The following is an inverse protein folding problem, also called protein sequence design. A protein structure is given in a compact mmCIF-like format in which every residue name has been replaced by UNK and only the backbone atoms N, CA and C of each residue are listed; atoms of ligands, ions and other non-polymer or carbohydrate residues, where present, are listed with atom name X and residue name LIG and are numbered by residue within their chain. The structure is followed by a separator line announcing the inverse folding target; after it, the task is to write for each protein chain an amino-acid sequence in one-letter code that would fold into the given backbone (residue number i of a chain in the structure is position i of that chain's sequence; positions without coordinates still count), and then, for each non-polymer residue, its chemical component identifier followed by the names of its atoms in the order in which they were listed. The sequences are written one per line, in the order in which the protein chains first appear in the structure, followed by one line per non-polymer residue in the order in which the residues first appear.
data_IF_952494056760
#
_entry.id   IF_952494056760
#
_cell.length_a   1.000
_cell.length_b   1.000
_cell.length_c   1.000
_cell.angle_alpha   90.00
_cell.angle_beta   90.00
_cell.angle_gamma   90.00
#
_symmetry.space_group_name_H-M   'P 1'
#
loop_
_entity.id
_entity.type
_entity.pdbx_description
1 polymer ?
#
# COMPACT_ATOMS: atom_id res chain seq x y z
N UNK A 1 -33.91 -19.26 20.99
CA UNK A 1 -34.05 -18.18 21.69
C UNK A 1 -35.74 -18.91 22.04
N UNK A 2 -35.78 -19.85 23.29
CA UNK A 2 -37.26 -20.47 23.57
C UNK A 2 -38.19 -19.45 24.01
N UNK A 3 -39.41 -19.49 23.98
CA UNK A 3 -40.22 -18.79 24.42
C UNK A 3 -40.47 -19.21 26.06
N UNK A 4 -40.12 -18.21 26.80
CA UNK A 4 -40.78 -18.63 28.44
C UNK A 4 -42.56 -18.71 28.11
N UNK A 5 -43.06 -19.36 28.72
CA UNK A 5 -44.71 -19.43 28.94
C UNK A 5 -44.60 -18.77 30.28
N UNK A 6 -46.13 -17.93 30.07
CA UNK A 6 -46.33 -17.23 30.73
C UNK A 6 -46.85 -17.56 32.71
N UNK A 7 -46.73 -18.90 32.34
CA UNK A 7 -47.01 -19.59 33.71
C UNK A 7 -45.77 -19.80 34.90
N UNK A 8 -44.78 -19.80 34.11
CA UNK A 8 -43.51 -19.80 35.32
C UNK A 8 -42.84 -18.39 35.84
N UNK A 9 -43.28 -17.48 35.41
CA UNK A 9 -43.26 -16.13 35.83
C UNK A 9 -43.71 -15.83 37.37
N UNK A 10 -42.66 -15.68 38.18
CA UNK A 10 -42.93 -15.49 39.56
C UNK A 10 -42.97 -14.00 39.75
N UNK A 11 -43.67 -13.80 40.63
CA UNK A 11 -44.35 -11.57 40.76
C UNK A 11 -42.74 -11.24 41.55
N UNK A 12 -41.73 -11.38 41.91
CA UNK A 12 -40.41 -11.76 41.89
C UNK A 12 -39.32 -11.14 41.79
N UNK A 13 -39.44 -12.21 40.47
CA UNK A 13 -38.12 -12.36 39.32
C UNK A 13 -37.85 -11.17 38.46
N UNK A 14 -36.70 -10.29 38.38
CA UNK A 14 -36.16 -9.31 38.14
C UNK A 14 -36.18 -9.94 36.70
N UNK A 15 -36.93 -9.58 35.26
CA UNK A 15 -36.80 -10.44 33.92
C UNK A 15 -36.30 -9.40 33.01
N UNK A 16 -34.76 -9.67 32.04
CA UNK A 16 -34.63 -8.59 31.35
C UNK A 16 -34.78 -9.19 30.41
N UNK A 17 -35.41 -8.21 29.52
CA UNK A 17 -35.76 -8.26 27.57
C UNK A 17 -35.23 -7.62 26.86
N UNK A 18 -34.85 -8.58 26.20
CA UNK A 18 -33.97 -8.07 25.02
C UNK A 18 -34.64 -7.54 23.63
N UNK A 19 -34.89 -6.23 23.58
CA UNK A 19 -35.85 -5.58 22.38
C UNK A 19 -34.57 -5.58 20.95
N UNK A 20 -35.06 -6.13 20.04
CA UNK A 20 -34.13 -6.42 19.03
C UNK A 20 -35.61 -5.02 17.77
N UNK A 21 -34.67 -3.82 17.22
CA UNK A 21 -35.58 -2.81 16.40
C UNK A 21 -35.26 -3.30 15.18
N UNK A 22 -36.55 -3.10 14.15
CA UNK A 22 -36.67 -3.33 13.00
C UNK A 22 -35.52 -2.62 12.00
N UNK A 23 -35.57 -0.84 12.70
CA UNK A 23 -34.84 -0.19 12.33
C UNK A 23 -33.83 0.42 14.03
N UNK A 24 -32.38 0.37 13.34
CA UNK A 24 -31.53 0.17 14.46
C UNK A 24 -31.11 1.60 14.53
N UNK A 25 -31.70 2.38 13.69
CA UNK A 25 -31.06 3.86 13.75
C UNK A 25 -31.95 4.92 14.65
N UNK A 26 -33.32 4.19 14.79
CA UNK A 26 -34.03 4.65 16.23
C UNK A 26 -34.25 4.34 17.03
N UNK A 27 -32.99 3.39 17.35
CA UNK A 27 -33.16 2.94 18.70
C UNK A 27 -33.11 3.93 19.90
N UNK A 28 -32.22 5.04 19.95
CA UNK A 28 -31.94 5.77 20.93
C UNK A 28 -33.57 6.61 20.93
N UNK A 29 -34.08 6.73 19.78
CA UNK A 29 -35.47 7.50 20.28
C UNK A 29 -36.79 6.68 20.62
N UNK A 30 -36.98 5.51 20.21
CA UNK A 30 -38.06 4.63 20.36
C UNK A 30 -38.15 4.00 21.62
N UNK A 31 -36.98 3.70 22.19
CA UNK A 31 -36.18 2.86 23.23
C UNK A 31 -37.30 4.07 24.85
N UNK A 32 -36.30 4.88 24.80
CA UNK A 32 -37.27 6.02 25.65
C UNK A 32 -38.73 6.12 25.53
N UNK A 33 -39.03 5.78 24.32
CA UNK A 33 -40.77 6.35 24.60
C UNK A 33 -41.75 5.48 24.70
N UNK A 34 -40.93 3.67 24.49
CA UNK A 34 -41.23 2.93 25.11
C UNK A 34 -41.30 2.56 26.49
N UNK A 35 -40.62 2.84 27.36
CA UNK A 35 -40.32 3.67 28.42
C UNK A 35 -41.53 4.02 29.46
N UNK A 36 -41.73 5.65 28.91
CA UNK A 36 -42.33 6.34 29.15
C UNK A 36 -44.01 5.65 28.94
N UNK A 37 -44.16 4.79 28.00
CA UNK A 37 -45.34 3.82 27.83
C UNK A 37 -46.16 2.95 28.59
N UNK A 38 -44.68 2.38 29.01
CA UNK A 38 -44.65 1.41 29.97
C UNK A 38 -44.92 1.72 31.85
N UNK A 39 -44.85 3.38 31.73
CA UNK A 39 -44.57 4.47 33.17
C UNK A 39 -43.66 4.10 34.16
N UNK A 40 -42.62 3.12 32.96
CA UNK A 40 -40.91 3.89 34.35
C UNK A 40 -40.57 4.70 34.71
N UNK A 41 -40.22 4.64 36.12
CA UNK A 41 -40.06 6.25 36.80
C UNK A 41 -38.30 6.77 35.77
N UNK A 42 -38.24 8.17 36.21
CA UNK A 42 -36.78 8.79 35.59
C UNK A 42 -36.29 8.63 36.77
N UNK A 43 -34.74 8.37 36.47
CA UNK A 43 -33.84 8.59 37.25
C UNK A 43 -33.46 10.17 37.98
N UNK A 44 -32.83 10.85 39.00
CA UNK A 44 -32.40 11.68 39.45
C UNK A 44 -32.07 12.77 38.06
N UNK A 45 -31.46 12.67 36.90
CA UNK A 45 -31.34 13.39 35.92
C UNK A 45 -32.50 13.86 34.53
N UNK A 46 -33.15 12.87 35.07
CA UNK A 46 -34.70 12.60 34.21
C UNK A 46 -34.48 12.19 32.79
N UNK A 47 -33.62 11.21 33.21
CA UNK A 47 -33.39 10.11 32.37
C UNK A 47 -34.33 8.72 32.63
N UNK A 48 -34.28 7.42 31.58
CA UNK A 48 -34.78 6.53 32.02
C UNK A 48 -33.67 5.74 32.29
N UNK A 49 -33.36 4.87 32.96
CA UNK A 49 -32.12 3.26 33.16
C UNK A 49 -31.92 2.54 32.41
N UNK A 50 -31.66 3.12 30.78
CA UNK A 50 -31.55 1.81 29.58
C UNK A 50 -30.46 1.82 29.29
N UNK A 51 -29.97 0.22 29.83
CA UNK A 51 -28.65 -0.33 29.03
C UNK A 51 -29.04 -0.18 27.66
N UNK A 52 -27.97 -0.35 26.63
CA UNK A 52 -27.95 0.36 25.18
C UNK A 52 -26.12 -0.74 24.77
N UNK A 53 -26.92 -2.09 24.17
CA UNK A 53 -25.51 -2.28 23.56
C UNK A 53 -24.84 -1.31 22.37
N UNK A 54 -23.70 0.16 23.33
CA UNK A 54 -23.35 0.71 22.33
C UNK A 54 -21.99 0.30 21.57
N UNK A 55 -21.62 -1.30 21.49
CA UNK A 55 -20.79 -1.66 20.58
C UNK A 55 -21.63 -2.01 19.00
N UNK A 56 -22.68 -2.79 19.42
CA UNK A 56 -23.46 -3.36 18.27
C UNK A 56 -23.87 -1.97 17.46
N UNK A 57 -24.13 -0.76 18.64
CA UNK A 57 -24.86 0.18 17.59
C UNK A 57 -24.11 1.08 17.16
N UNK A 58 -22.57 1.11 17.38
CA UNK A 58 -21.54 1.73 16.66
C UNK A 58 -21.04 1.58 15.32
N UNK A 59 -20.92 0.07 15.13
CA UNK A 59 -20.77 -0.51 14.55
C UNK A 59 -21.71 -0.49 13.08
N UNK A 60 -23.22 -0.50 13.37
CA UNK A 60 -23.73 0.41 12.44
C UNK A 60 -23.85 1.99 12.74
N UNK A 61 -23.24 2.59 12.85
CA UNK A 61 -23.31 4.11 12.94
C UNK A 61 -23.91 4.86 13.70
N UNK A 62 -24.93 3.92 14.69
CA UNK A 62 -25.54 4.79 15.17
C UNK A 62 -25.38 5.00 16.78
N UNK A 63 -24.84 6.73 16.60
CA UNK A 63 -24.69 7.02 17.86
C UNK A 63 -25.79 7.63 19.01
N UNK A 64 -25.49 7.69 20.55
CA UNK A 64 -26.59 8.22 21.33
C UNK A 64 -26.36 10.30 20.76
N UNK A 65 -27.50 10.73 20.64
CA UNK A 65 -27.60 11.89 21.00
C UNK A 65 -26.64 13.10 21.77
N UNK A 66 -25.89 13.41 21.87
CA UNK A 66 -24.88 14.31 22.51
C UNK A 66 -23.80 13.84 22.83
N UNK A 67 -23.30 12.61 22.30
CA UNK A 67 -21.87 12.39 22.63
C UNK A 67 -21.15 12.11 21.20
N UNK A 68 -21.65 12.74 20.65
CA UNK A 68 -20.77 13.68 19.58
C UNK A 68 -19.79 14.09 20.18
N UNK A 69 -19.31 13.59 21.36
CA UNK A 69 -17.36 14.46 21.48
C UNK A 69 -16.88 14.25 20.32
N UNK A 70 -15.93 14.95 19.75
CA UNK A 70 -15.07 15.05 18.51
C UNK A 70 -14.21 13.95 18.62
N UNK A 71 -13.37 13.38 19.89
CA UNK A 71 -12.26 12.68 20.27
C UNK A 71 -13.18 10.88 19.76
N UNK A 72 -14.39 10.62 19.94
CA UNK A 72 -14.83 9.43 19.79
C UNK A 72 -15.25 9.49 18.58
N UNK A 73 -16.13 9.98 17.78
CA UNK A 73 -15.85 10.53 16.23
C UNK A 73 -14.91 10.00 15.25
N UNK A 74 -13.80 10.67 15.87
CA UNK A 74 -12.60 10.60 14.92
C UNK A 74 -11.68 9.72 15.41
N UNK A 75 -11.83 8.75 16.42
CA UNK A 75 -11.62 7.69 16.73
C UNK A 75 -12.36 6.74 16.07
N UNK A 76 -13.52 6.55 15.97
CA UNK A 76 -14.25 5.63 14.52
C UNK A 76 -13.83 5.79 13.21
N UNK A 77 -13.82 6.79 13.02
CA UNK A 77 -12.82 7.42 11.86
C UNK A 77 -11.62 6.95 11.09
N UNK A 78 -10.86 6.91 12.34
CA UNK A 78 -9.13 7.01 12.24
C UNK A 78 -8.79 5.21 11.83
N UNK A 79 -9.50 3.92 12.54
CA UNK A 79 -9.58 3.08 11.84
C UNK A 79 -9.86 2.74 10.44
N UNK A 80 -11.13 2.96 9.56
CA UNK A 80 -11.08 2.64 8.44
C UNK A 80 -10.31 3.30 7.58
N UNK A 81 -9.97 4.76 8.10
CA UNK A 81 -9.59 6.18 7.17
C UNK A 81 -7.99 5.07 7.32
N UNK A 82 -7.67 4.62 8.40
CA UNK A 82 -6.08 3.97 8.21
C UNK A 82 -5.70 2.58 7.45
N UNK A 83 -7.02 1.89 7.72
CA UNK A 83 -7.01 0.67 6.38
C UNK A 83 -7.25 1.08 5.18
N UNK A 84 -8.36 2.14 4.85
CA UNK A 84 -8.27 2.77 3.59
C UNK A 84 -7.02 3.10 2.89
N UNK A 85 -6.08 3.80 3.51
CA UNK A 85 -4.76 4.07 3.22
C UNK A 85 -3.97 3.43 3.03
N UNK A 86 -3.88 2.52 3.86
CA UNK A 86 -3.16 1.53 3.71
C UNK A 86 -3.22 0.47 2.52
N UNK A 87 -4.48 0.60 2.27
CA UNK A 87 -4.54 -0.26 1.46
C UNK A 87 -4.43 0.25 0.09
N UNK A 88 -4.49 1.36 -0.18
CA UNK A 88 -4.40 2.33 -1.45
C UNK A 88 -2.70 2.35 -2.04
N UNK A 89 -2.49 2.41 -0.21
CA UNK A 89 -0.69 2.68 -0.91
C UNK A 89 -0.08 1.02 -1.08
N UNK A 90 -0.75 -0.06 -0.75
CA UNK A 90 -0.31 -1.18 -0.59
C UNK A 90 -0.79 -1.40 -2.62
N UNK A 91 -2.11 -1.21 -3.08
CA UNK A 91 -2.25 -1.48 -4.06
C UNK A 91 -1.78 -0.64 -5.47
N UNK A 92 -1.15 1.00 -4.82
CA UNK A 92 -0.08 1.67 -5.81
C UNK A 92 1.19 0.94 -5.34
N UNK A 93 1.73 0.09 -4.66
CA UNK A 93 2.66 0.06 -4.37
C UNK A 93 2.96 -1.41 -6.08
N UNK A 94 1.88 -2.27 -5.97
CA UNK A 94 1.89 -3.76 -6.51
C UNK A 94 1.47 -3.02 -8.01
N UNK A 95 1.10 -1.96 -8.25
CA UNK A 95 1.20 -1.14 -9.93
C UNK A 95 2.13 -0.79 -10.30
N UNK A 96 3.06 -0.23 -9.27
CA UNK A 96 4.43 0.43 -9.93
C UNK A 96 5.07 -1.11 -10.22
N UNK A 97 5.25 -1.86 -9.45
CA UNK A 97 6.11 -3.12 -9.51
C UNK A 97 5.80 -3.67 -10.82
N UNK A 98 4.21 -4.00 -10.94
CA UNK A 98 4.09 -4.60 -12.06
C UNK A 98 4.28 -3.97 -13.79
N UNK A 99 4.17 -2.29 -13.12
CA UNK A 99 4.38 -1.59 -14.53
C UNK A 99 5.68 -1.23 -14.67
N UNK A 100 6.96 -1.54 -13.70
CA UNK A 100 8.30 -1.86 -13.88
C UNK A 100 8.58 -3.00 -15.07
N UNK A 101 7.67 -4.25 -14.01
CA UNK A 101 8.16 -5.69 -14.46
C UNK A 101 7.77 -5.48 -16.10
N UNK A 102 6.30 -4.78 -16.01
CA UNK A 102 5.99 -4.99 -17.97
C UNK A 102 7.27 -4.49 -18.70
N UNK A 103 6.94 -3.10 -18.28
CA UNK A 103 8.45 -1.92 -18.92
C UNK A 103 9.60 -3.03 -18.98
N UNK A 104 10.08 -3.63 -18.44
CA UNK A 104 11.71 -4.80 -18.37
C UNK A 104 11.31 -5.38 -19.55
N UNK A 105 10.13 -6.43 -19.04
CA UNK A 105 9.64 -7.66 -20.03
C UNK A 105 9.41 -6.91 -21.72
N UNK A 106 8.95 -5.88 -21.67
CA UNK A 106 8.75 -5.05 -23.19
C UNK A 106 10.04 -4.23 -24.04
N UNK A 107 11.25 -4.15 -23.15
CA UNK A 107 12.47 -3.70 -23.26
C UNK A 107 12.92 -4.47 -24.09
N UNK A 108 13.28 -5.98 -23.38
CA UNK A 108 13.79 -7.44 -23.69
C UNK A 108 13.28 -7.77 -25.27
N UNK A 109 11.79 -6.70 -25.13
CA UNK A 109 11.39 -7.42 -27.01
C UNK A 109 11.15 -6.31 -27.63
N UNK A 110 11.66 -5.50 -27.61
CA UNK A 110 11.83 -4.29 -28.26
C UNK A 110 12.57 -4.41 -29.67
N UNK A 111 13.15 -5.04 -30.22
CA UNK A 111 13.58 -5.65 -31.25
C UNK A 111 12.33 -6.44 -31.94
N UNK A 112 12.16 -7.38 -31.91
CA UNK A 112 10.93 -8.05 -32.00
C UNK A 112 9.84 -7.21 -32.60
N UNK A 113 9.17 -6.61 -31.54
CA UNK A 113 7.95 -6.22 -31.76
C UNK A 113 8.83 -4.58 -32.72
N UNK A 114 10.02 -4.04 -32.92
CA UNK A 114 10.25 -3.39 -33.70
C UNK A 114 10.27 -3.88 -35.01
N UNK A 115 10.65 -5.18 -35.72
CA UNK A 115 10.87 -6.22 -36.69
C UNK A 115 9.48 -6.19 -37.05
N UNK A 116 8.63 -6.25 -36.47
CA UNK A 116 6.91 -6.51 -36.40
C UNK A 116 5.92 -5.12 -37.17
N UNK A 117 6.92 -4.27 -36.51
CA UNK A 117 6.34 -2.89 -36.86
C UNK A 117 6.89 -2.88 -38.69
N UNK A 118 8.31 -3.22 -38.88
CA UNK A 118 8.98 -3.23 -40.40
C UNK A 118 8.05 -3.64 -41.28
N UNK A 119 7.47 -4.83 -40.95
CA UNK A 119 6.57 -5.41 -41.82
C UNK A 119 5.20 -4.72 -42.17
N UNK A 120 4.74 -3.87 -41.23
CA UNK A 120 3.89 -2.81 -41.56
C UNK A 120 2.64 -3.44 -40.74
N UNK A 121 3.21 -3.75 -39.46
CA UNK A 121 2.19 -3.71 -38.19
C UNK A 121 1.82 -2.82 -37.77
N UNK A 122 0.22 -2.43 -37.57
CA UNK A 122 0.10 -1.23 -37.10
C UNK A 122 0.60 -0.64 -35.62
N UNK A 123 0.35 0.25 -35.14
CA UNK A 123 0.93 0.47 -33.35
C UNK A 123 -0.27 0.24 -32.42
N UNK A 124 -1.71 0.26 -33.10
CA UNK A 124 -2.81 -0.78 -32.40
C UNK A 124 -2.50 -2.16 -32.44
N UNK A 125 -2.09 -2.99 -33.68
CA UNK A 125 -2.05 -4.12 -33.04
C UNK A 125 -0.68 -4.47 -32.33
N UNK A 126 0.66 -3.88 -32.39
CA UNK A 126 1.42 -3.63 -31.27
C UNK A 126 0.97 -3.76 -30.36
N UNK A 127 0.36 -2.82 -29.69
CA UNK A 127 -0.32 -2.33 -28.56
C UNK A 127 -1.33 -3.79 -27.41
N UNK A 128 -2.10 -4.21 -28.65
CA UNK A 128 -2.57 -5.25 -28.28
C UNK A 128 -2.05 -6.72 -27.93
N UNK A 129 -1.17 -6.86 -28.91
CA UNK A 129 -0.30 -8.23 -28.53
C UNK A 129 0.57 -8.07 -26.91
N UNK A 130 0.90 -6.96 -26.84
CA UNK A 130 1.49 -6.60 -25.36
C UNK A 130 0.56 -7.03 -23.99
N UNK A 131 -0.67 -6.18 -24.72
CA UNK A 131 -1.79 -6.52 -23.65
C UNK A 131 -2.70 -7.87 -23.58
N UNK A 132 -2.88 -8.26 -24.39
CA UNK A 132 -3.09 -10.18 -24.77
C UNK A 132 -1.89 -10.73 -23.89
N UNK A 133 -0.52 -10.63 -24.12
CA UNK A 133 0.11 -11.62 -23.43
C UNK A 133 0.13 -11.51 -22.11
N UNK A 134 0.27 -9.82 -21.40
CA UNK A 134 -0.44 -9.62 -20.26
C UNK A 134 -1.23 -10.98 -19.40
N UNK A 135 -2.41 -10.44 -20.09
CA UNK A 135 -3.91 -11.62 -20.09
C UNK A 135 -3.48 -12.68 -19.88
N UNK A 136 -2.99 -13.31 -20.69
CA UNK A 136 -2.24 -15.10 -20.53
C UNK A 136 -1.18 -14.84 -19.19
N UNK A 137 -0.17 -14.21 -18.99
CA UNK A 137 0.29 -14.24 -17.72
C UNK A 137 -0.34 -14.40 -16.31
N UNK A 138 -1.59 -13.39 -16.37
CA UNK A 138 -2.43 -14.03 -15.05
C UNK A 138 -3.53 -14.83 -14.88
N UNK A 139 -3.30 -15.79 -16.12
CA UNK A 139 -3.99 -17.47 -16.04
C UNK A 139 -3.47 -18.00 -14.98
N UNK A 140 -2.51 -17.96 -14.66
CA UNK A 140 -1.86 -18.85 -13.83
C UNK A 140 -2.00 -18.17 -12.24
N UNK A 141 -1.13 -17.40 -11.93
CA UNK A 141 -1.13 -16.29 -10.91
C UNK A 141 -2.37 -16.03 -10.16
N UNK A 142 -3.29 -15.80 -11.19
CA UNK A 142 -4.81 -15.59 -10.18
C UNK A 142 -5.56 -16.89 -9.18
N UNK A 143 -5.52 -18.13 -10.20
CA UNK A 143 -5.95 -18.87 -9.27
C UNK A 143 -4.99 -19.08 -8.18
N UNK A 144 -3.87 -19.46 -8.52
CA UNK A 144 -3.15 -19.68 -7.69
C UNK A 144 -3.24 -18.59 -6.72
N UNK A 145 -3.60 -17.27 -6.67
CA UNK A 145 -3.22 -16.06 -5.57
C UNK A 145 -4.57 -16.34 -5.03
N UNK A 146 -5.88 -16.65 -5.54
CA UNK A 146 -7.16 -17.18 -4.78
C UNK A 146 -6.88 -18.33 -3.88
N UNK A 147 -6.30 -19.47 -4.32
CA UNK A 147 -6.56 -20.46 -3.51
C UNK A 147 -5.33 -20.47 -2.85
N UNK A 148 -4.48 -19.61 -2.77
CA UNK A 148 -3.69 -19.12 -1.35
C UNK A 148 -4.56 -18.66 -0.62
N UNK A 149 -4.65 -17.63 -0.74
CA UNK A 149 -5.46 -16.69 -0.10
C UNK A 149 -6.34 -17.46 0.75
N UNK A 150 -7.13 -17.73 0.43
CA UNK A 150 -8.31 -18.70 0.83
C UNK A 150 -7.64 -19.57 1.95
N UNK A 151 -6.37 -20.38 1.90
CA UNK A 151 -5.64 -21.25 2.47
C UNK A 151 -5.46 -20.60 3.86
N UNK A 152 -4.53 -19.43 2.97
CA UNK A 152 -4.28 -18.38 4.45
C UNK A 152 -5.37 -18.13 5.14
N UNK A 153 -6.13 -17.38 4.87
CA UNK A 153 -7.76 -16.92 5.79
C UNK A 153 -7.58 -17.87 6.39
N UNK A 154 -8.33 -19.46 5.92
CA UNK A 154 -8.50 -20.55 6.58
C UNK A 154 -7.75 -20.73 7.97
N UNK A 155 -6.16 -20.71 7.64
CA UNK A 155 -5.78 -20.95 8.90
C UNK A 155 -5.49 -19.48 9.84
N UNK A 156 -5.55 -18.38 9.50
CA UNK A 156 -5.37 -17.36 10.23
C UNK A 156 -7.11 -17.72 10.72
N UNK A 157 -8.27 -17.69 10.66
CA UNK A 157 -9.54 -18.25 11.47
C UNK A 157 -9.44 -18.93 12.79
N UNK A 158 -8.33 -20.20 12.24
CA UNK A 158 -8.28 -21.54 12.56
C UNK A 158 -7.33 -20.69 14.44
N UNK A 159 -6.31 -20.35 13.91
CA UNK A 159 -5.31 -19.83 14.97
C UNK A 159 -6.39 -18.68 15.90
N UNK A 160 -6.77 -17.95 14.99
CA UNK A 160 -7.94 -16.97 15.91
C UNK A 160 -8.51 -16.96 16.57
N UNK A 161 -9.44 -18.56 16.55
CA UNK A 161 -10.19 -19.39 17.30
C UNK A 161 -9.82 -19.60 18.34
N UNK A 162 -8.93 -20.37 17.88
CA UNK A 162 -7.93 -21.20 19.06
C UNK A 162 -7.43 -19.76 20.27
N UNK A 163 -7.02 -18.53 19.84
CA UNK A 163 -6.83 -17.38 21.18
C UNK A 163 -8.23 -17.72 21.87
N UNK A 164 -8.63 -16.92 20.94
CA UNK A 164 -10.13 -16.89 21.46
C UNK A 164 -10.62 -17.91 22.30
N UNK A 165 -10.84 -19.38 22.08
CA UNK A 165 -11.21 -20.05 23.52
C UNK A 165 -10.53 -20.35 24.44
N UNK A 166 -9.27 -19.65 24.53
CA UNK A 166 -8.35 -19.79 25.18
C UNK A 166 -8.46 -18.90 26.10
N UNK A 167 -8.61 -17.29 25.53
CA UNK A 167 -8.91 -16.05 26.31
C UNK A 167 -9.94 -15.92 27.06
N UNK A 168 -11.31 -16.66 26.39
CA UNK A 168 -12.84 -15.93 26.67
C UNK A 168 -13.40 -17.37 27.55
N UNK A 169 -13.47 -17.61 28.60
CA UNK A 169 -14.23 -18.73 29.07
C UNK A 169 -16.40 -18.36 28.63
N UNK A 170 -16.47 -18.44 27.86
CA UNK A 170 -17.82 -17.80 27.44
C UNK A 170 -17.99 -18.67 26.07
N UNK A 171 -19.42 -19.33 25.46
CA UNK A 171 -19.34 -19.62 24.45
C UNK A 171 -19.91 -18.21 23.57
N UNK A 172 -18.50 -17.92 22.91
CA UNK A 172 -18.60 -16.89 21.46
C UNK A 172 -18.52 -18.08 20.69
N UNK A 173 -19.95 -17.83 19.61
CA UNK A 173 -19.82 -18.32 17.89
C UNK A 173 -18.76 -18.48 17.46
N UNK A 174 -18.26 -19.28 17.13
CA UNK A 174 -17.33 -19.45 16.25
C UNK A 174 -17.09 -18.33 14.56
N UNK A 175 -16.24 -17.13 14.56
CA UNK A 175 -16.29 -16.84 13.64
C UNK A 175 -15.74 -17.61 12.35
N UNK A 176 -17.35 -17.89 11.49
CA UNK A 176 -17.00 -18.83 10.15
C UNK A 176 -17.48 -17.85 8.98
N UNK A 177 -15.59 -18.27 8.32
CA UNK A 177 -16.08 -16.72 6.47
C UNK A 177 -16.84 -17.76 5.86
N UNK A 178 -17.70 -17.19 5.12
CA UNK A 178 -18.24 -17.85 4.59
C UNK A 178 -18.29 -17.26 3.03
N UNK A 179 -17.46 -17.94 2.03
CA UNK A 179 -16.91 -17.58 0.88
C UNK A 179 -17.96 -17.63 -0.06
N UNK A 180 -18.72 -16.68 -0.34
CA UNK A 180 -19.82 -16.24 -1.58
C UNK A 180 -18.78 -16.32 -2.75
N UNK A 181 -19.60 -16.33 -3.90
CA UNK A 181 -19.15 -15.86 -5.05
C UNK A 181 -18.91 -13.67 -5.34
N UNK A 182 -19.68 -13.17 -4.19
CA UNK A 182 -19.61 -11.93 -3.83
C UNK A 182 -18.39 -11.71 -3.25
N UNK A 183 -17.77 -12.45 -2.97
CA UNK A 183 -16.57 -12.00 -2.38
C UNK A 183 -14.75 -12.44 -3.36
N UNK A 184 -15.75 -13.37 -4.27
CA UNK A 184 -14.26 -13.55 -5.59
C UNK A 184 -14.59 -13.19 -6.35
N UNK A 185 -15.88 -12.49 -6.78
CA UNK A 185 -16.13 -11.34 -8.42
C UNK A 185 -15.27 -10.24 -8.28
N UNK A 186 -15.51 -9.39 -7.21
CA UNK A 186 -14.57 -8.05 -7.96
C UNK A 186 -12.91 -8.32 -7.50
N UNK A 187 -12.32 -9.49 -6.68
CA UNK A 187 -11.34 -9.91 -6.82
C UNK A 187 -10.41 -9.94 -8.35
N UNK A 188 -11.39 -10.61 -9.12
CA UNK A 188 -10.87 -11.10 -10.42
C UNK A 188 -11.34 -10.29 -11.03
N UNK A 189 -12.29 -9.35 -11.18
CA UNK A 189 -12.11 -7.88 -11.53
C UNK A 189 -11.23 -7.03 -11.35
N UNK A 190 -10.99 -6.88 -10.24
CA UNK A 190 -9.44 -5.69 -9.58
C UNK A 190 -8.31 -5.86 -10.04
N UNK A 191 -8.32 -7.46 -10.60
CA UNK A 191 -7.08 -8.56 -10.67
C UNK A 191 -7.04 -7.86 -12.75
N UNK A 192 -8.23 -7.92 -13.07
CA UNK A 192 -7.88 -8.14 -14.48
C UNK A 192 -7.84 -6.42 -15.05
N UNK A 193 -8.47 -5.61 -14.04
CA UNK A 193 -8.32 -3.64 -14.00
C UNK A 193 -6.78 -3.05 -14.16
N UNK A 194 -6.48 -3.74 -12.92
CA UNK A 194 -4.84 -3.79 -12.49
C UNK A 194 -4.00 -4.05 -13.68
N UNK A 195 -4.01 -5.50 -14.40
CA UNK A 195 -3.06 -5.88 -15.28
C UNK A 195 -3.17 -4.90 -16.59
N UNK A 196 -4.57 -4.88 -16.56
CA UNK A 196 -5.01 -3.91 -18.24
C UNK A 196 -4.11 -2.56 -17.62
N UNK A 197 -4.74 -2.28 -16.87
CA UNK A 197 -4.29 -0.37 -16.50
C UNK A 197 -2.20 -0.53 -16.86
N UNK A 198 -2.17 -0.71 -15.99
CA UNK A 198 -0.62 -1.52 -15.70
C UNK A 198 0.19 -2.30 -16.88
N UNK A 199 -0.35 -2.66 -17.93
CA UNK A 199 0.24 -2.92 -19.48
C UNK A 199 0.11 -2.18 -20.61
N UNK A 200 -0.58 -1.35 -20.21
CA UNK A 200 -1.08 -0.05 -21.06
C UNK A 200 -0.43 0.68 -21.78
N UNK A 201 0.31 1.16 -19.82
CA UNK A 201 1.42 2.51 -20.35
C UNK A 201 2.69 2.03 -20.55
N UNK A 202 3.28 0.52 -20.62
CA UNK A 202 4.72 -0.08 -21.43
C UNK A 202 4.47 0.01 -23.10
N UNK A 203 2.96 -0.60 -22.81
CA UNK A 203 2.91 -1.32 -24.63
C UNK A 203 2.64 0.28 -25.20
N UNK A 204 2.19 1.32 -24.17
CA UNK A 204 2.04 2.74 -25.10
C UNK A 204 3.08 3.54 -25.93
N UNK A 205 3.94 3.04 -24.95
CA UNK A 205 5.25 3.52 -25.07
C UNK A 205 6.12 2.64 -26.47
N UNK A 206 6.08 1.84 -26.28
CA UNK A 206 6.33 0.81 -27.17
C UNK A 206 5.99 1.16 -28.92
N UNK A 207 4.65 1.09 -28.69
CA UNK A 207 4.17 1.20 -29.75
C UNK A 207 4.62 2.92 -30.61
N UNK A 208 5.24 3.46 -29.93
CA UNK A 208 5.50 5.42 -30.34
C UNK A 208 6.90 4.75 -31.05
N UNK A 209 7.76 4.17 -30.71
CA UNK A 209 9.08 3.80 -31.29
C UNK A 209 9.00 3.27 -33.12
N UNK A 210 9.93 4.07 -33.76
CA UNK A 210 10.51 3.99 -34.95
C UNK A 210 10.65 2.75 -35.30
N UNK A 211 10.99 1.78 -36.16
CA UNK A 211 11.59 0.62 -36.60
C UNK A 211 13.21 0.53 -36.06
N UNK A 212 13.67 1.55 -36.55
CA UNK A 212 15.45 2.17 -36.95
C UNK A 212 15.52 2.84 -35.05
N UNK A 213 14.63 3.26 -34.60
CA UNK A 213 15.02 3.32 -32.66
C UNK A 213 15.04 2.15 -32.10
N UNK A 214 13.98 1.24 -32.39
CA UNK A 214 14.14 0.09 -31.73
C UNK A 214 15.21 -1.14 -31.93
N UNK A 215 15.65 -1.51 -33.07
CA UNK A 215 16.68 -1.79 -33.16
C UNK A 215 18.25 -1.28 -32.64
N UNK A 216 18.25 0.45 -33.10
CA UNK A 216 19.21 1.13 -32.06
C UNK A 216 19.07 0.71 -30.38
N UNK A 217 18.06 0.70 -29.86
CA UNK A 217 17.67 0.81 -28.45
C UNK A 217 17.45 -0.36 -27.75
N UNK A 218 17.68 -1.87 -28.48
CA UNK A 218 17.44 -2.84 -28.45
C UNK A 218 19.30 -4.08 -28.44
N UNK A 219 19.88 -2.74 -29.22
CA UNK A 219 21.69 -2.97 -28.94
C UNK A 219 22.56 -2.23 -27.91
N UNK A 220 21.71 -1.04 -27.87
CA UNK A 220 22.46 -0.59 -26.67
C UNK A 220 21.40 -0.61 -25.36
N UNK A 221 20.99 -1.00 -24.49
CA UNK A 221 21.02 -0.95 -23.46
C UNK A 221 21.05 0.25 -22.24
N UNK A 222 21.13 1.50 -23.26
CA UNK A 222 21.50 2.71 -22.43
C UNK A 222 20.01 3.20 -22.18
N UNK A 223 19.58 3.26 -20.69
CA UNK A 223 18.98 3.39 -20.13
C UNK A 223 19.14 4.91 -20.81
N UNK A 224 17.52 5.43 -21.11
CA UNK A 224 17.43 7.55 -21.74
C UNK A 224 17.60 8.01 -20.01
N UNK A 225 18.59 8.82 -19.92
CA UNK A 225 18.58 9.29 -18.83
C UNK A 225 17.45 10.58 -18.72
N UNK A 226 16.38 10.69 -18.01
CA UNK A 226 15.13 11.37 -17.97
C UNK A 226 15.97 12.68 -17.93
N UNK A 227 14.85 13.54 -18.71
CA UNK A 227 14.77 14.72 -18.51
C UNK A 227 14.08 15.13 -17.29
N UNK A 228 14.78 15.86 -16.24
CA UNK A 228 14.35 16.68 -15.04
C UNK A 228 13.50 17.32 -15.51
N UNK A 229 12.34 17.42 -14.70
CA UNK A 229 11.46 18.44 -15.15
C UNK A 229 11.74 19.30 -14.17
N UNK A 230 11.78 21.11 -13.98
CA UNK A 230 12.16 21.96 -13.32
C UNK A 230 11.48 22.18 -12.12
N UNK A 231 10.21 21.07 -11.79
CA UNK A 231 9.68 21.25 -11.04
C UNK A 231 9.82 20.65 -9.59
N UNK A 232 10.83 20.06 -9.96
CA UNK A 232 11.00 19.00 -8.72
C UNK A 232 12.13 19.64 -7.84
N UNK A 233 13.19 20.23 -8.72
CA UNK A 233 13.95 21.09 -7.92
C UNK A 233 13.59 22.64 -7.21
N UNK A 234 12.41 22.67 -7.30
CA UNK A 234 11.85 24.02 -6.58
C UNK A 234 11.29 23.68 -4.93
N UNK A 235 10.96 22.42 -4.77
CA UNK A 235 11.00 21.78 -3.50
C UNK A 235 11.72 21.22 -2.48
N UNK A 236 13.14 20.51 -3.13
CA UNK A 236 14.26 20.51 -2.80
C UNK A 236 15.10 20.94 -2.82
N UNK A 237 15.44 22.30 -2.27
CA UNK A 237 16.27 22.81 -2.12
C UNK A 237 17.94 22.25 -1.92
N UNK A 238 17.92 21.10 -2.87
CA UNK A 238 19.72 20.56 -2.57
C UNK A 238 20.13 21.08 -3.88
N UNK A 239 20.76 21.92 -3.64
CA UNK A 239 21.91 22.21 -4.60
C UNK A 239 23.18 21.42 -4.24
N UNK A 240 23.32 20.29 -4.96
CA UNK A 240 24.50 19.76 -4.46
C UNK A 240 24.73 19.01 -6.30
N UNK A 241 24.82 19.45 -7.18
CA UNK A 241 25.42 19.36 -8.42
C UNK A 241 26.41 17.91 -8.26
N UNK A 242 26.35 17.23 -8.76
CA UNK A 242 27.79 15.81 -8.49
C UNK A 242 27.22 14.59 -7.70
N UNK A 243 26.17 13.65 -7.83
CA UNK A 243 26.89 12.54 -7.75
C UNK A 243 27.10 12.01 -7.66
N UNK A 244 28.57 12.15 -7.01
CA UNK A 244 30.21 11.41 -7.32
C UNK A 244 29.32 10.09 -7.44
N UNK A 245 29.89 8.97 -8.17
CA UNK A 245 29.49 7.64 -7.80
C UNK A 245 30.47 6.80 -6.79
N UNK A 246 29.68 6.01 -5.92
CA UNK A 246 31.12 5.89 -4.55
C UNK A 246 32.31 5.51 -5.00
N UNK A 247 32.66 4.85 -5.90
CA UNK A 247 33.64 4.26 -6.97
C UNK A 247 34.87 5.22 -7.46
N UNK A 248 34.28 6.67 -7.18
CA UNK A 248 35.63 7.81 -8.10
C UNK A 248 35.95 8.48 -6.49
N UNK A 249 35.08 8.31 -5.48
CA UNK A 249 35.67 8.59 -4.10
C UNK A 249 36.69 8.17 -3.62
N UNK A 250 36.95 6.97 -3.76
CA UNK A 250 38.25 6.03 -3.50
C UNK A 250 39.26 6.34 -4.45
N UNK A 251 39.35 6.72 -5.55
CA UNK A 251 40.35 7.50 -6.64
C UNK A 251 40.55 8.73 -5.97
N UNK A 252 39.86 9.91 -5.59
CA UNK A 252 40.03 11.09 -4.94
C UNK A 252 40.49 10.92 -3.71
N UNK A 253 40.37 9.63 -3.20
CA UNK A 253 40.96 9.89 -1.73
C UNK A 253 42.54 9.35 -2.00
N UNK A 254 42.57 8.26 -2.70
CA UNK A 254 44.21 8.11 -2.92
C UNK A 254 44.71 9.09 -3.57
N UNK A 255 44.56 9.65 -4.45
CA UNK A 255 44.85 11.47 -5.16
C UNK A 255 45.20 12.18 -3.48
N UNK A 256 44.17 12.26 -2.93
CA UNK A 256 44.52 13.19 -2.26
C UNK A 256 45.59 12.62 -0.81
N UNK A 257 45.23 11.64 -0.39
CA UNK A 257 46.20 10.78 0.33
C UNK A 257 47.68 10.69 -0.31
N UNK A 258 48.25 10.61 -1.77
CA UNK A 258 48.99 11.17 -2.58
C UNK A 258 49.24 12.38 -1.98
N UNK A 259 48.14 13.19 -2.58
CA UNK A 259 48.81 14.98 -2.23
C UNK A 259 48.98 15.49 -1.20
N UNK A 260 48.92 14.84 0.12
CA UNK A 260 48.60 14.88 1.36
C UNK A 260 49.93 14.69 1.95
N UNK A 261 50.35 13.38 1.44
CA UNK A 261 52.09 12.80 1.88
C UNK A 261 52.80 13.61 1.23
N UNK A 262 52.87 14.39 -0.06
CA UNK A 262 53.41 14.97 -0.72
C UNK A 262 53.11 16.77 0.08
N UNK A 263 52.80 17.10 1.14
CA UNK A 263 52.37 18.32 1.19
C UNK A 263 52.81 18.78 2.91
N UNK A 264 53.11 17.53 3.33
CA UNK A 264 53.47 17.42 4.90
C UNK A 264 54.50 17.00 5.33
N UNK A 265 55.43 17.97 4.94
CA UNK A 265 56.84 17.77 4.86
C UNK A 265 57.40 19.56 4.72
N UNK A 266 57.94 20.15 5.42
CA UNK A 266 57.97 21.40 5.42
C UNK A 266 59.10 22.17 4.43
N UNK A 267 58.69 23.29 3.84
CA UNK A 267 60.01 24.33 2.97
C UNK A 267 61.27 24.14 3.02
N UNK A 268 61.91 23.97 2.20
CA UNK A 268 63.17 24.56 2.45
C UNK A 268 63.51 24.78 0.81
N UNK A 269 63.53 26.10 -0.09
CA UNK A 269 63.73 26.43 -1.29
C UNK A 269 65.23 26.23 -1.40
N UNK A 270 66.21 26.04 -2.31
CA UNK A 270 66.85 26.77 -3.28
C UNK A 270 67.59 25.51 -4.63
N UNK A 271 67.76 25.93 -6.09
CA UNK A 271 68.05 25.24 -6.92
C UNK A 271 69.90 25.15 -6.57
N UNK A 272 70.13 23.83 -6.72
CA UNK A 272 71.71 23.77 -6.61
C UNK A 272 71.90 22.43 -7.47
N UNK A 273 72.79 22.96 -8.94
CA UNK A 273 73.13 22.26 -9.37
C UNK A 273 74.30 21.55 -9.79
N UNK A 274 74.56 20.56 -9.55
CA UNK A 274 75.55 19.54 -9.26
C UNK A 274 77.15 20.20 -9.94
N UNK A 275 77.93 20.40 -9.67
CA UNK A 275 79.65 20.39 -10.31
C UNK A 275 80.12 19.13 -8.62
N UNK A 276 80.65 18.31 -8.82
CA UNK A 276 82.01 17.54 -8.41
C UNK A 276 81.66 17.36 -6.81
N UNK A 277 80.05 16.68 -6.44
CA UNK A 277 80.38 16.16 -5.35
C UNK A 277 80.53 17.47 -3.76
N UNK A 278 79.93 18.75 -3.71
CA UNK A 278 79.05 18.93 -2.48
C UNK A 278 78.35 20.30 -3.13
N UNK A 279 76.77 20.44 -2.90
CA UNK A 279 76.15 21.66 -2.94
C UNK A 279 76.11 22.43 -1.29
N UNK A 280 76.13 23.93 -1.77
CA UNK A 280 76.07 25.28 -1.18
C UNK A 280 75.05 25.60 -1.52
N UNK A 281 74.05 26.37 -0.66
CA UNK A 281 72.70 27.16 -0.54
C UNK A 281 72.91 28.80 -1.21
N UNK A 282 72.33 29.00 -1.73
CA UNK A 282 72.00 30.65 -1.79
C UNK A 282 70.70 31.07 -2.07
N UNK A 283 69.94 31.73 -1.51
CA UNK A 283 68.35 32.42 -1.10
C UNK A 283 68.54 33.67 -2.61
N UNK A 284 67.32 33.46 -3.00
CA UNK A 284 66.50 34.62 -3.27
C UNK A 284 65.45 34.29 -3.62
#
# INVERSE_FOLDING_TARGET
MGYMEDADIRPEESITVYLRFRSIGDTYKDLPKIAALMGWEKDEYGDYNLKYNTDYLSQHFVFPKGQFQMDNALEALAFPIMFLFLAVLVVGLFVLIIQNAFSLSANSRITQLGILASIGASPRQIRQSVIWEGLFLMLLPLPAGLATGWFLDNLLIQYVNSINDAARSGNIPKVTFSYGLPSILPAILLTLITVWFSARIPARKIARLTPIETIRQGGNGNIKKTRYRHILSRFFGIEGDQFIPMSTLDSISETFRESLKNKISPRISCPVQYIGSVPVLLLD
#
